data_IF_351140426661
#
_entry.id   IF_351140426661
#
_cell.length_a   1.000
_cell.length_b   1.000
_cell.length_c   1.000
_cell.angle_alpha   90.00
_cell.angle_beta   90.00
_cell.angle_gamma   90.00
#
_symmetry.space_group_name_H-M   'P 1'
#
loop_
_entity.id
_entity.type
_entity.pdbx_description
1 polymer ?
#
# COMPACT_ATOMS: atom_id res chain seq x y z
N UNK A 1 9.23 5.77 9.35
CA UNK A 1 7.68 5.20 8.74
C UNK A 1 8.47 4.55 7.31
N UNK A 2 7.69 2.97 7.17
CA UNK A 2 8.29 3.00 5.59
C UNK A 2 7.58 3.09 4.60
N UNK A 3 7.61 3.29 3.73
CA UNK A 3 6.85 3.69 2.38
C UNK A 3 6.52 2.45 1.69
N UNK A 4 5.57 2.36 1.33
CA UNK A 4 5.38 1.14 0.25
C UNK A 4 4.21 1.51 -1.24
N UNK A 5 4.77 0.98 -2.29
CA UNK A 5 4.10 1.49 -3.47
C UNK A 5 3.56 0.12 -4.21
N UNK A 6 2.33 0.48 -4.96
CA UNK A 6 1.30 -0.91 -4.99
C UNK A 6 1.79 0.01 -6.38
N UNK A 7 1.91 -0.95 -7.66
CA UNK A 7 2.22 -0.45 -9.15
C UNK A 7 1.35 -1.38 -9.85
N UNK A 8 0.35 -1.30 -10.92
CA UNK A 8 0.03 -2.07 -12.41
C UNK A 8 1.04 -2.50 -13.10
N UNK A 9 1.83 -3.61 -13.35
CA UNK A 9 2.29 -3.85 -14.28
C UNK A 9 2.07 -4.97 -15.16
N UNK A 10 1.15 -4.69 -16.26
CA UNK A 10 0.91 -5.45 -17.46
C UNK A 10 -0.37 -5.80 -16.75
N UNK A 11 -1.11 -7.24 -16.80
CA UNK A 11 -1.92 -7.00 -15.88
C UNK A 11 -2.15 -7.62 -14.49
N UNK A 12 -0.80 -7.69 -13.51
CA UNK A 12 -0.52 -7.96 -12.12
C UNK A 12 -0.10 -6.56 -11.73
N UNK A 13 -0.67 -6.80 -10.02
CA UNK A 13 -0.01 -5.51 -9.25
C UNK A 13 1.21 -5.88 -8.38
N UNK A 14 1.92 -5.04 -8.27
CA UNK A 14 3.41 -4.92 -7.74
C UNK A 14 3.29 -4.68 -6.87
N UNK A 15 3.49 -4.84 -5.33
CA UNK A 15 3.88 -4.42 -3.67
C UNK A 15 5.28 -4.19 -3.72
N UNK A 16 5.59 -3.38 -3.48
CA UNK A 16 7.19 -2.71 -3.18
C UNK A 16 7.40 -2.00 -2.81
N UNK A 17 8.63 -2.16 -1.55
CA UNK A 17 8.72 -1.06 -0.46
C UNK A 17 9.56 0.15 -1.68
N UNK A 18 9.32 1.47 -1.02
CA UNK A 18 10.01 2.77 -1.87
C UNK A 18 11.46 2.46 -1.59
N UNK A 19 12.10 2.51 -2.31
CA UNK A 19 14.14 2.17 -2.28
C UNK A 19 14.19 0.65 -2.44
N UNK A 20 12.79 -0.41 -2.52
CA UNK A 20 13.61 -1.93 -2.41
C UNK A 20 13.41 -2.22 -4.03
N UNK A 21 14.52 -2.67 -5.02
CA UNK A 21 14.58 -3.25 -6.22
C UNK A 21 13.64 -3.95 -6.26
N UNK A 22 13.12 -5.00 -5.26
CA UNK A 22 12.48 -6.09 -5.46
C UNK A 22 10.75 -5.91 -4.95
N UNK A 23 10.20 -6.72 -5.77
CA UNK A 23 8.51 -6.54 -5.21
C UNK A 23 8.85 -7.46 -3.97
N UNK A 24 8.04 -7.31 -3.10
CA UNK A 24 7.59 -8.17 -1.33
C UNK A 24 6.38 -8.66 -2.24
N UNK A 25 5.58 -8.93 -3.07
CA UNK A 25 4.43 -9.51 -3.16
C UNK A 25 4.07 -8.85 -4.57
N UNK A 26 2.71 -9.46 -5.22
CA UNK A 26 2.66 -9.67 -6.52
C UNK A 26 1.11 -10.59 -6.93
N UNK A 27 0.42 -9.85 -6.85
CA UNK A 27 -1.28 -10.45 -7.65
C UNK A 27 -1.62 -9.59 -8.57
N UNK A 28 -2.89 -10.66 -8.88
CA UNK A 28 -3.34 -10.84 -10.47
C UNK A 28 -4.25 -9.23 -10.01
N UNK A 29 -5.38 -9.17 -8.86
CA UNK A 29 -6.13 -8.13 -8.83
C UNK A 29 -5.55 -6.91 -7.64
N UNK A 30 -6.23 -5.69 -8.37
CA UNK A 30 -5.75 -4.16 -6.79
C UNK A 30 -6.36 -5.20 -5.54
N UNK A 31 -7.47 -5.56 -5.68
CA UNK A 31 -8.26 -6.24 -4.37
C UNK A 31 -7.05 -7.13 -3.39
N UNK A 32 -6.68 -7.93 -3.87
CA UNK A 32 -5.65 -9.15 -3.34
C UNK A 32 -4.69 -8.59 -3.47
N UNK A 33 -3.74 -7.58 -4.18
CA UNK A 33 -2.71 -6.84 -3.57
C UNK A 33 -2.66 -5.83 -2.71
N UNK A 34 -4.14 -5.43 -1.97
CA UNK A 34 -4.32 -4.32 -1.05
C UNK A 34 -4.27 -4.97 0.15
N UNK A 35 -4.97 -6.13 0.12
CA UNK A 35 -5.12 -7.19 1.57
C UNK A 35 -4.17 -7.56 1.59
N UNK A 36 -2.97 -7.99 1.09
CA UNK A 36 -1.79 -8.77 1.28
C UNK A 36 -0.72 -7.45 1.87
N UNK A 37 -0.97 -5.94 1.43
CA UNK A 37 -0.40 -5.47 2.01
C UNK A 37 -0.61 -4.52 2.98
N UNK A 38 -2.47 -4.64 3.19
CA UNK A 38 -2.83 -4.44 4.94
C UNK A 38 -2.32 -5.27 5.36
N UNK A 39 -2.55 -6.64 5.35
CA UNK A 39 -2.11 -7.47 6.31
C UNK A 39 -0.48 -7.57 6.69
N UNK A 40 -0.32 -7.11 5.70
CA UNK A 40 1.67 -7.18 5.99
C UNK A 40 2.20 -6.08 6.87
N UNK A 41 0.99 -4.77 6.55
CA UNK A 41 1.60 -3.59 7.25
C UNK A 41 0.82 -3.52 8.59
N UNK A 42 -0.06 -4.70 8.67
CA UNK A 42 -0.87 -4.99 9.87
C UNK A 42 0.14 -4.77 11.56
N UNK A 43 0.31 -3.92 12.33
CA UNK A 43 1.27 -3.84 13.25
C UNK A 43 2.27 -2.99 12.85
N UNK A 44 2.53 -2.51 11.89
CA UNK A 44 3.92 -1.37 11.42
C UNK A 44 3.09 -0.73 11.27
N UNK A 45 4.09 0.61 11.25
CA UNK A 45 4.11 1.94 10.88
C UNK A 45 4.58 2.43 9.58
N UNK A 46 4.00 2.71 8.26
CA UNK A 46 4.12 2.50 7.08
C UNK A 46 3.19 2.82 6.29
N UNK A 47 3.43 3.86 5.31
CA UNK A 47 2.38 4.67 4.00
C UNK A 47 2.27 3.69 3.01
N UNK A 48 1.12 3.53 2.54
CA UNK A 48 0.97 2.49 1.72
C UNK A 48 0.39 3.29 0.04
N UNK A 49 1.01 3.82 -0.94
CA UNK A 49 0.87 4.54 -2.19
C UNK A 49 0.44 3.43 -2.88
N UNK A 50 -0.82 3.55 -3.61
CA UNK A 50 -1.65 3.20 -4.54
C UNK A 50 -1.81 3.83 -5.75
N UNK A 51 -0.38 3.11 -7.18
CA UNK A 51 -0.63 3.60 -8.54
C UNK A 51 -1.84 3.79 -9.37
N UNK A 52 -2.38 4.31 -10.07
CA UNK A 52 -3.19 3.56 -11.30
C UNK A 52 -2.52 2.71 -12.63
N UNK A 53 -3.01 2.22 -13.11
CA UNK A 53 -2.77 1.94 -14.52
C UNK A 53 -1.63 3.22 -15.11
N UNK A 54 -1.94 4.41 -15.00
CA UNK A 54 -2.12 5.45 -15.58
C UNK A 54 -0.27 6.31 -14.81
N UNK A 55 0.08 5.65 -13.79
CA UNK A 55 0.59 5.68 -13.33
C UNK A 55 0.59 6.77 -11.93
N UNK A 56 -0.23 7.18 -12.05
CA UNK A 56 -0.77 8.91 -11.05
C UNK A 56 -0.96 8.02 -9.65
N UNK A 57 -0.75 8.60 -8.72
CA UNK A 57 -1.38 8.00 -7.07
C UNK A 57 -2.84 8.12 -7.78
N UNK A 58 -3.07 6.95 -7.08
CA UNK A 58 -4.77 6.85 -7.22
C UNK A 58 -5.37 7.23 -5.24
N UNK A 59 -4.54 6.61 -4.26
CA UNK A 59 -5.09 6.57 -2.80
C UNK A 59 -3.57 6.27 -2.32
N UNK A 60 -3.44 6.78 -0.91
CA UNK A 60 -2.52 7.07 0.36
C UNK A 60 -2.94 6.70 1.38
N UNK A 61 -2.65 5.46 1.98
CA UNK A 61 -3.25 4.97 3.12
C UNK A 61 -1.94 4.81 4.08
N UNK A 62 -1.94 5.30 5.47
CA UNK A 62 -1.06 4.84 6.50
C UNK A 62 -1.12 4.29 7.13
N UNK A 63 -0.63 3.17 7.73
CA UNK A 63 -1.02 2.55 8.50
C UNK A 63 -0.10 2.96 9.72
N UNK A 64 -0.58 2.06 11.44
CA UNK A 64 -2.11 1.80 11.70
C UNK A 64 -3.14 2.23 10.91
N UNK A 65 -4.33 2.50 11.13
CA UNK A 65 -5.20 3.23 10.83
C UNK A 65 -5.94 3.88 11.93
N UNK A 66 -4.70 3.35 13.51
CA UNK A 66 -5.11 4.27 14.60
C UNK A 66 -3.64 5.62 15.00
N UNK A 67 -2.75 5.36 13.71
CA UNK A 67 -2.36 6.80 13.60
C UNK A 67 -2.57 8.06 12.92
N UNK A 68 -3.56 7.92 12.34
CA UNK A 68 -4.90 8.75 11.96
C UNK A 68 -5.54 9.38 13.13
N UNK A 69 -5.60 10.38 13.54
CA UNK A 69 -5.98 10.49 14.93
C UNK A 69 -7.93 10.61 14.54
N UNK A 70 -8.27 9.75 14.75
CA UNK A 70 -9.63 9.20 14.98
C UNK A 70 -9.96 9.31 16.43
N UNK A 71 -9.48 10.34 16.75
CA UNK A 71 -10.36 10.91 18.41
C UNK A 71 -10.47 11.99 18.76
N UNK A 72 -11.64 12.78 17.88
CA UNK A 72 -12.52 14.07 18.06
C UNK A 72 -13.47 13.06 19.03
N UNK A 73 -13.19 13.30 20.29
CA UNK A 73 -14.12 12.94 21.47
C UNK A 73 -14.79 14.36 21.11
N UNK A 74 -16.62 14.01 20.92
CA UNK A 74 -17.55 14.70 20.79
C UNK A 74 -18.14 15.42 21.91
#
# INVERSE_FOLDING_TARGET
MDNYHITKSGDHWIFKKQGAERASKTADTKAEIIKLATEFLEGKTASLKIHKEDGTIQEERTYPRSADPTKSKG
#
